data_IF_401792484567
#
_entry.id   IF_401792484567
#
_cell.length_a   1.000
_cell.length_b   1.000
_cell.length_c   1.000
_cell.angle_alpha   90.00
_cell.angle_beta   90.00
_cell.angle_gamma   90.00
#
_symmetry.space_group_name_H-M   'P 1'
#
loop_
_entity.id
_entity.type
_entity.pdbx_description
1 polymer ?
#
# COMPACT_ATOMS: atom_id res chain seq x y z
N UNK A 1 4.63 -3.73 -4.09
CA UNK A 1 6.05 -4.13 -3.24
C UNK A 1 5.87 -4.28 -1.96
N UNK A 2 5.63 -5.40 -1.48
CA UNK A 2 5.78 -5.78 -0.22
C UNK A 2 7.02 -5.74 0.53
N UNK A 3 7.52 -5.56 1.11
CA UNK A 3 9.02 -5.72 2.21
C UNK A 3 8.60 -6.24 3.75
N UNK A 4 8.72 -7.45 3.53
CA UNK A 4 8.96 -8.48 4.61
C UNK A 4 10.15 -8.41 5.49
N UNK A 5 9.93 -8.19 6.71
CA UNK A 5 11.19 -8.26 7.75
C UNK A 5 11.17 -9.67 7.80
N UNK A 6 12.35 -10.56 8.09
CA UNK A 6 12.49 -11.97 8.69
C UNK A 6 13.92 -11.86 9.54
N UNK A 7 13.98 -12.47 10.47
CA UNK A 7 15.06 -12.40 11.72
C UNK A 7 15.53 -14.19 11.59
N UNK A 8 16.76 -13.88 11.09
CA UNK A 8 17.43 -15.34 11.31
C UNK A 8 18.19 -15.39 12.49
N UNK A 9 19.01 -16.54 12.69
CA UNK A 9 19.83 -16.66 13.99
C UNK A 9 21.31 -16.59 13.29
N UNK A 10 20.86 -15.85 12.41
CA UNK A 10 23.00 -15.61 12.04
C UNK A 10 22.76 -13.62 11.37
N UNK A 11 21.65 -13.09 11.37
CA UNK A 11 21.20 -11.79 10.25
C UNK A 11 20.30 -11.31 10.17
N UNK A 12 19.84 -10.25 10.24
CA UNK A 12 18.75 -9.73 9.53
C UNK A 12 18.42 -10.01 8.07
N UNK A 13 17.36 -10.29 7.52
CA UNK A 13 16.69 -10.72 6.30
C UNK A 13 15.97 -9.60 5.76
N UNK A 14 16.12 -8.95 4.92
CA UNK A 14 15.25 -7.96 4.07
C UNK A 14 14.43 -8.88 3.21
N UNK A 15 13.29 -9.21 2.84
CA UNK A 15 12.68 -10.08 1.64
C UNK A 15 11.88 -8.95 1.07
N UNK A 16 12.15 -8.52 -0.73
CA UNK A 16 11.49 -7.91 -1.63
C UNK A 16 10.83 -8.85 -2.15
N UNK A 17 9.31 -8.91 -1.67
CA UNK A 17 8.18 -9.66 -2.70
C UNK A 17 7.68 -8.67 -3.89
N UNK A 18 8.06 -9.33 -4.68
CA UNK A 18 7.36 -8.66 -6.23
C UNK A 18 6.28 -9.79 -6.13
N UNK A 19 5.07 -9.74 -6.09
CA UNK A 19 4.42 -9.99 -6.87
C UNK A 19 3.73 -10.16 -8.39
N UNK A 20 4.10 -10.81 -9.39
CA UNK A 20 3.80 -10.98 -10.79
C UNK A 20 2.15 -11.64 -10.58
N UNK A 21 1.31 -10.52 -10.97
CA UNK A 21 0.07 -10.44 -10.24
C UNK A 21 -0.63 -10.35 -11.97
N UNK A 22 -1.05 -11.37 -12.96
CA UNK A 22 -2.00 -10.81 -13.59
C UNK A 22 -3.36 -11.31 -12.67
N UNK A 23 -4.00 -10.12 -12.15
CA UNK A 23 -4.93 -10.34 -11.27
C UNK A 23 -6.12 -11.22 -12.07
N UNK A 24 -6.90 -12.37 -11.84
CA UNK A 24 -7.87 -12.52 -12.41
C UNK A 24 -8.77 -11.33 -12.45
N UNK A 25 -9.91 -11.34 -13.57
CA UNK A 25 -10.72 -10.76 -13.94
C UNK A 25 -11.52 -10.90 -12.48
N UNK A 26 -12.15 -11.33 -11.81
CA UNK A 26 -12.61 -11.06 -10.26
C UNK A 26 -12.32 -10.57 -9.43
N UNK A 27 -10.30 -10.99 -9.23
CA UNK A 27 -10.18 -10.37 -8.42
C UNK A 27 -9.75 -8.65 -8.48
N UNK A 28 -9.72 -8.37 -9.89
CA UNK A 28 -9.70 -7.15 -10.58
C UNK A 28 -11.07 -6.08 -10.37
N UNK A 29 -12.01 -7.06 -10.37
CA UNK A 29 -13.50 -6.29 -10.26
C UNK A 29 -13.12 -6.62 -8.64
N UNK A 30 -13.37 -7.25 -7.72
CA UNK A 30 -13.30 -6.64 -6.14
C UNK A 30 -12.40 -5.85 -6.14
N UNK A 31 -10.92 -5.38 -6.55
CA UNK A 31 -10.72 -4.42 -6.41
C UNK A 31 -11.06 -3.39 -6.53
N UNK A 32 -11.56 -3.11 -7.60
CA UNK A 32 -12.64 -1.87 -8.33
C UNK A 32 -13.88 -1.81 -7.10
N UNK A 33 -14.51 -2.79 -7.39
CA UNK A 33 -16.14 -1.98 -5.89
C UNK A 33 -15.47 -2.02 -4.65
N UNK A 34 -13.90 -1.77 -4.15
CA UNK A 34 -13.52 -1.55 -2.79
C UNK A 34 -13.05 -0.40 -3.15
N UNK A 35 -12.05 0.18 -3.95
CA UNK A 35 -11.60 1.43 -4.71
C UNK A 35 -12.94 2.62 -4.63
N UNK A 36 -13.73 1.76 -5.46
CA UNK A 36 -15.37 3.10 -5.45
C UNK A 36 -16.17 3.06 -4.06
N UNK A 37 -15.90 2.16 -3.04
CA UNK A 37 -16.36 2.66 -2.08
C UNK A 37 -15.88 3.46 -0.95
N UNK A 38 -14.53 3.19 -1.14
CA UNK A 38 -13.71 4.19 -0.61
C UNK A 38 -13.88 5.71 -0.97
N UNK A 39 -13.89 5.81 -2.50
CA UNK A 39 -14.14 7.10 -2.83
C UNK A 39 -15.91 7.46 -2.14
N UNK A 40 -16.39 6.69 -2.56
CA UNK A 40 -17.56 7.41 -1.69
C UNK A 40 -18.02 7.83 -0.88
N UNK A 41 -17.23 6.90 0.15
CA UNK A 41 -17.21 7.34 1.61
C UNK A 41 -16.12 8.62 2.00
N UNK A 42 -15.28 8.34 1.55
CA UNK A 42 -14.56 9.70 1.87
C UNK A 42 -15.42 11.19 0.62
N UNK A 43 -16.34 11.03 -0.12
CA UNK A 43 -16.77 11.74 -0.77
C UNK A 43 -17.83 12.80 0.56
N UNK A 44 -18.75 11.44 0.95
CA UNK A 44 -19.35 12.08 1.97
C UNK A 44 -18.42 12.80 3.26
N UNK A 45 -17.78 11.84 3.58
CA UNK A 45 -16.65 12.52 4.97
C UNK A 45 -16.66 13.63 4.25
N UNK A 46 -15.82 14.59 3.32
CA UNK A 46 -15.56 15.55 2.56
C UNK A 46 -17.13 16.30 2.65
N UNK A 47 -18.10 16.11 2.57
CA UNK A 47 -19.08 17.14 2.20
C UNK A 47 -19.91 17.32 3.39
N UNK A 48 -19.69 16.76 4.48
CA UNK A 48 -20.19 16.90 5.81
C UNK A 48 -19.26 17.47 6.62
N UNK A 49 -17.69 17.30 6.42
CA UNK A 49 -16.82 18.24 7.24
C UNK A 49 -16.63 19.68 6.30
N UNK A 50 -16.87 19.50 5.20
CA UNK A 50 -16.62 20.61 4.44
C UNK A 50 -17.76 22.22 4.32
N UNK A 51 -18.73 21.70 5.28
CA UNK A 51 -19.70 22.51 5.45
C UNK A 51 -18.93 23.89 6.52
N UNK A 52 -18.07 22.95 7.18
CA UNK A 52 -17.31 24.12 8.41
C UNK A 52 -16.21 24.51 8.02
N UNK A 53 -15.75 24.46 6.72
CA UNK A 53 -14.40 24.60 6.44
C UNK A 53 -14.41 26.11 5.12
N UNK A 54 -13.69 27.12 5.61
CA UNK A 54 -13.99 28.45 4.86
C UNK A 54 -12.23 27.97 3.89
N UNK A 55 -12.28 27.40 3.05
CA UNK A 55 -11.52 27.02 2.09
C UNK A 55 -11.96 27.52 0.74
N UNK A 56 -10.75 27.79 -0.28
CA UNK A 56 -11.13 28.34 -1.59
C UNK A 56 -11.76 26.66 -2.31
N UNK A 57 -12.59 26.53 -3.53
CA UNK A 57 -13.02 25.86 -4.14
C UNK A 57 -11.99 24.74 -4.38
N UNK A 58 -10.65 25.27 -5.04
CA UNK A 58 -10.04 24.76 -5.67
C UNK A 58 -9.12 24.04 -5.03
N UNK A 59 -8.69 24.79 -3.54
CA UNK A 59 -7.53 23.95 -2.87
C UNK A 59 -8.67 22.81 -1.99
N UNK A 60 -9.78 22.84 -1.92
CA UNK A 60 -10.53 21.97 -1.42
C UNK A 60 -10.94 20.56 -2.47
N UNK A 61 -10.92 20.68 -3.67
CA UNK A 61 -10.88 19.59 -4.89
C UNK A 61 -9.16 19.49 -4.82
N UNK A 62 -8.42 19.96 -4.81
CA UNK A 62 -6.75 19.71 -4.68
C UNK A 62 -6.74 18.33 -3.78
N UNK A 63 -7.62 18.77 -2.12
CA UNK A 63 -7.16 18.34 -1.05
C UNK A 63 -7.93 16.59 -0.98
N UNK A 64 -9.32 17.06 -1.72
CA UNK A 64 -10.23 15.49 -2.13
C UNK A 64 -9.17 14.99 -2.61
N UNK A 65 -8.85 15.24 -3.93
CA UNK A 65 -8.01 14.52 -4.68
C UNK A 65 -7.03 13.48 -3.93
N UNK A 66 -5.95 14.29 -2.92
CA UNK A 66 -5.10 13.91 -2.21
C UNK A 66 -5.62 12.79 -1.69
N UNK A 67 -6.29 13.31 -0.62
CA UNK A 67 -7.34 12.58 0.60
C UNK A 67 -7.36 10.92 0.12
N UNK A 68 -8.51 11.35 -1.05
CA UNK A 68 -8.65 10.20 -1.72
C UNK A 68 -7.54 9.10 -2.09
N UNK A 69 -6.57 9.70 -2.51
CA UNK A 69 -5.44 8.51 -3.18
C UNK A 69 -4.82 8.27 -2.49
N UNK A 70 -4.07 8.33 -1.03
CA UNK A 70 -3.94 8.48 0.29
C UNK A 70 -4.21 7.29 0.74
N UNK A 71 -5.93 7.31 1.30
CA UNK A 71 -6.64 6.58 1.81
C UNK A 71 -6.92 5.29 1.06
N UNK A 72 -6.43 5.44 -0.57
CA UNK A 72 -6.56 4.25 -1.82
C UNK A 72 -5.21 3.65 -1.42
N UNK A 73 -3.81 4.23 -1.20
CA UNK A 73 -2.86 3.71 -1.10
C UNK A 73 -2.65 2.94 0.11
N UNK A 74 -2.90 3.23 1.60
CA UNK A 74 -3.02 3.03 2.77
C UNK A 74 -3.87 1.74 2.72
N UNK A 75 -5.43 1.74 1.53
CA UNK A 75 -5.88 0.38 1.95
C UNK A 75 -5.50 -0.55 1.14
N UNK A 76 -4.79 -0.32 -0.24
CA UNK A 76 -3.71 -0.82 -0.89
C UNK A 76 -2.62 -1.66 0.44
N UNK A 77 -1.56 -1.44 0.62
CA UNK A 77 -0.31 -1.52 1.53
C UNK A 77 -1.28 -2.31 2.47
N UNK A 78 -1.91 -2.28 3.45
CA UNK A 78 -2.25 -2.26 4.87
C UNK A 78 -3.31 -3.80 4.64
N UNK A 79 -4.16 -3.76 3.67
CA UNK A 79 -5.41 -4.70 3.71
C UNK A 79 -5.42 -5.21 2.20
N UNK A 80 -5.60 -4.79 1.10
CA UNK A 80 -5.55 -5.77 -0.05
C UNK A 80 -4.51 -6.19 -0.76
N UNK A 81 -3.03 -5.64 -0.34
CA UNK A 81 -1.85 -7.22 -0.55
C UNK A 81 -1.76 -8.38 0.17
N UNK A 82 -1.89 -8.10 1.27
CA UNK A 82 -2.30 -8.81 2.66
C UNK A 82 -2.97 -9.88 2.24
N UNK A 83 -4.17 -9.70 1.73
CA UNK A 83 -5.60 -10.30 1.56
C UNK A 83 -5.45 -10.89 0.21
N UNK A 84 -4.73 -10.31 -0.96
CA UNK A 84 -4.27 -11.04 -2.24
C UNK A 84 -2.87 -12.24 -2.03
N UNK A 85 -2.27 -11.89 -1.02
CA UNK A 85 -1.11 -13.09 -0.73
C UNK A 85 -2.23 -14.40 -0.27
N UNK A 86 -2.87 -13.64 0.79
CA UNK A 86 -3.80 -14.90 1.54
C UNK A 86 -4.51 -16.09 0.68
N UNK A 87 -5.62 -14.89 -0.25
CA UNK A 87 -6.85 -15.83 -1.26
C UNK A 87 -6.39 -16.18 -2.58
N UNK A 88 -5.17 -15.50 -2.92
CA UNK A 88 -4.46 -15.97 -3.77
C UNK A 88 -3.75 -17.55 -3.64
N UNK A 89 -4.34 -18.81 -4.62
CA UNK A 89 -2.88 -19.60 -4.19
C UNK A 89 -1.56 -19.11 -5.22
N UNK A 90 -1.04 -18.33 -4.93
CA UNK A 90 -0.07 -17.74 -5.75
C UNK A 90 0.85 -18.95 -6.11
N UNK A 91 0.43 -18.45 -8.19
CA UNK A 91 1.20 -19.29 -8.74
C UNK A 91 3.09 -19.29 -8.87
N UNK A 92 3.28 -17.87 -8.35
CA UNK A 92 4.89 -17.47 -8.03
C UNK A 92 5.07 -16.58 -7.32
N UNK A 93 5.92 -16.82 -6.24
CA UNK A 93 6.39 -15.99 -5.30
C UNK A 93 7.71 -15.83 -5.62
N UNK A 94 8.48 -14.82 -6.22
CA UNK A 94 9.63 -14.48 -6.53
C UNK A 94 10.22 -13.61 -5.19
N UNK A 95 11.21 -14.32 -4.21
CA UNK A 95 11.61 -13.30 -2.91
C UNK A 95 13.25 -13.59 -3.41
N UNK A 96 13.22 -11.97 -3.23
CA UNK A 96 14.36 -11.56 -3.21
C UNK A 96 15.13 -10.91 -1.95
N UNK A 97 16.00 -11.18 -1.38
CA UNK A 97 16.35 -11.34 -0.15
C UNK A 97 17.94 -10.65 -0.37
N UNK A 98 18.50 -9.52 0.61
CA UNK A 98 19.56 -9.22 0.74
C UNK A 98 20.33 -10.06 2.31
N UNK A 99 21.24 -10.45 2.43
CA UNK A 99 21.79 -10.66 4.11
C UNK A 99 22.73 -9.65 3.91
N UNK A 100 22.39 -9.37 5.09
CA UNK A 100 22.90 -8.19 5.70
C UNK A 100 23.77 -8.67 6.64
N UNK A 101 24.97 -8.50 7.35
CA UNK A 101 26.24 -8.52 8.55
C UNK A 101 25.41 -7.96 9.07
N UNK A 102 24.84 -6.56 9.34
CA UNK A 102 24.76 -5.90 10.09
C UNK A 102 23.12 -5.16 9.96
N UNK A 103 22.71 -5.26 11.47
CA UNK A 103 20.84 -4.78 11.02
C UNK A 103 20.53 -3.25 9.84
N UNK A 104 20.12 -3.95 9.22
CA UNK A 104 19.70 -2.94 8.35
C UNK A 104 18.89 -1.64 8.19
N UNK A 105 19.57 -0.36 7.80
CA UNK A 105 19.34 0.68 8.31
C UNK A 105 17.69 1.32 7.25
N UNK A 106 17.35 2.15 7.55
CA UNK A 106 16.53 2.84 6.55
C UNK A 106 17.10 4.18 5.67
N UNK A 107 17.64 4.17 4.42
CA UNK A 107 17.65 5.45 3.96
C UNK A 107 17.17 6.47 3.94
N UNK A 108 17.73 7.34 4.26
CA UNK A 108 16.96 9.01 4.57
C UNK A 108 16.46 9.36 2.93
N UNK A 109 17.27 8.73 1.92
CA UNK A 109 16.67 9.31 0.82
C UNK A 109 15.65 8.74 0.33
N UNK A 110 14.97 7.27 0.09
CA UNK A 110 14.18 6.18 -0.34
C UNK A 110 12.81 5.72 0.40
N UNK A 111 13.37 5.52 2.13
CA UNK A 111 12.67 5.17 3.09
C UNK A 111 13.08 4.11 3.07
N UNK A 112 13.51 3.36 1.78
CA UNK A 112 13.93 1.52 2.09
C UNK A 112 15.17 1.55 3.19
N UNK A 113 14.83 -0.33 3.64
CA UNK A 113 16.05 -0.76 4.35
C UNK A 113 16.85 -0.86 3.31
N UNK A 114 18.72 -1.10 3.88
CA UNK A 114 19.52 -0.81 3.02
C UNK A 114 20.56 -1.67 3.92
N UNK A 115 21.28 -2.88 3.40
CA UNK A 115 22.52 -3.33 4.27
C UNK A 115 23.89 -2.34 4.22
N UNK A 116 23.81 -0.78 3.36
CA UNK A 116 24.81 -0.11 3.91
C UNK A 116 24.14 0.55 5.23
#
# INVERSE_FOLDING_TARGET
MVIVNLISSKGTVVAKLRLAANATDEIARRKRIKETLIEENIRKELEERGKTWNIGNEQFEKFRLWYINYRKDTWHREEYLPWLLYENEISCIRVTFDVCERVPKRSPFTGQLTCF
#
